data_IF_178530207757
#
_entry.id   IF_178530207757
#
_cell.length_a   1.000
_cell.length_b   1.000
_cell.length_c   1.000
_cell.angle_alpha   90.00
_cell.angle_beta   90.00
_cell.angle_gamma   90.00
#
_symmetry.space_group_name_H-M   'P 1'
#
loop_
_entity.id
_entity.type
_entity.pdbx_description
1 polymer ?
#
# COMPACT_ATOMS: atom_id res chain seq x y z
N UNK A 1 -37.38 49.54 5.42
CA UNK A 1 -38.17 49.47 6.70
C UNK A 1 -38.81 48.59 5.76
N UNK A 2 -38.99 47.11 6.00
CA UNK A 2 -39.65 45.92 5.82
C UNK A 2 -38.71 44.33 6.75
N UNK A 3 -39.83 43.92 7.52
CA UNK A 3 -39.09 43.15 8.67
C UNK A 3 -39.48 42.20 7.68
N UNK A 4 -38.50 40.91 7.89
CA UNK A 4 -38.48 39.24 7.31
C UNK A 4 -38.90 38.42 8.82
N UNK A 5 -39.38 37.92 8.81
CA UNK A 5 -39.79 37.27 9.99
C UNK A 5 -39.22 35.73 10.06
N UNK A 6 -38.69 35.11 11.12
CA UNK A 6 -37.91 34.22 11.26
C UNK A 6 -38.93 33.22 12.25
N UNK A 7 -39.66 32.23 11.10
CA UNK A 7 -40.28 30.89 12.09
C UNK A 7 -39.08 29.60 11.64
N UNK A 8 -38.99 29.68 13.30
CA UNK A 8 -38.25 28.45 13.47
C UNK A 8 -39.29 27.52 13.50
N UNK A 9 -39.29 26.52 13.14
CA UNK A 9 -40.17 24.97 13.18
C UNK A 9 -38.87 23.93 13.73
N UNK A 10 -39.20 23.85 15.21
CA UNK A 10 -38.85 22.92 16.30
C UNK A 10 -39.47 21.59 15.65
N UNK A 11 -38.48 20.44 14.94
CA UNK A 11 -39.42 19.37 14.88
C UNK A 11 -38.66 18.38 16.19
N UNK A 12 -39.63 18.24 16.73
CA UNK A 12 -39.63 17.51 18.22
C UNK A 12 -39.24 15.65 17.89
N UNK A 13 -38.26 15.51 18.22
CA UNK A 13 -37.78 13.93 18.70
C UNK A 13 -38.87 13.19 19.81
N UNK A 14 -39.77 12.48 19.33
CA UNK A 14 -40.67 11.92 20.25
C UNK A 14 -41.83 11.39 19.39
N UNK A 15 -41.70 9.61 18.73
CA UNK A 15 -42.20 9.00 18.56
C UNK A 15 -42.50 7.89 17.36
N UNK A 16 -41.65 6.62 17.68
CA UNK A 16 -41.97 5.89 17.34
C UNK A 16 -41.25 4.94 17.91
N UNK A 17 -42.26 4.04 19.05
CA UNK A 17 -42.31 3.00 19.78
C UNK A 17 -43.88 2.59 20.19
N UNK A 18 -44.28 1.48 19.36
CA UNK A 18 -45.49 1.13 19.52
C UNK A 18 -45.55 -0.30 18.77
N UNK A 19 -46.11 -1.17 20.01
CA UNK A 19 -46.62 -2.77 19.94
C UNK A 19 -46.81 -3.55 18.65
N UNK A 20 -45.97 -4.33 19.11
CA UNK A 20 -46.88 -5.47 17.74
C UNK A 20 -46.14 -6.85 18.09
N UNK A 21 -47.25 -7.22 19.23
CA UNK A 21 -46.68 -8.65 19.64
C UNK A 21 -47.25 -9.98 18.77
N UNK A 22 -46.78 -11.01 18.14
CA UNK A 22 -47.66 -11.45 17.52
C UNK A 22 -46.69 -12.73 17.74
N UNK A 23 -47.13 -14.06 19.00
CA UNK A 23 -46.92 -14.99 19.04
C UNK A 23 -46.52 -16.10 17.95
N UNK A 24 -45.64 -16.92 17.77
CA UNK A 24 -45.37 -17.72 16.50
C UNK A 24 -45.13 -18.72 17.52
N UNK A 25 -46.09 -20.03 17.96
CA UNK A 25 -45.76 -21.45 17.97
C UNK A 25 -44.18 -22.23 17.81
N UNK A 26 -44.10 -22.77 18.51
CA UNK A 26 -42.49 -23.19 18.37
C UNK A 26 -43.28 -25.07 17.91
N UNK A 27 -42.74 -25.52 16.67
CA UNK A 27 -43.17 -27.31 16.58
C UNK A 27 -41.55 -27.58 16.20
N UNK A 28 -41.16 -28.07 17.55
CA UNK A 28 -40.21 -29.00 17.96
C UNK A 28 -39.42 -29.95 16.63
N UNK A 29 -39.04 -29.78 15.86
CA UNK A 29 -38.25 -31.08 15.05
C UNK A 29 -37.28 -31.65 15.61
N UNK A 30 -37.57 -32.64 16.16
CA UNK A 30 -35.91 -33.66 16.58
C UNK A 30 -35.30 -33.99 15.39
N UNK A 31 -34.21 -33.27 15.06
CA UNK A 31 -33.26 -33.99 14.23
C UNK A 31 -32.16 -34.75 14.71
N UNK A 32 -32.26 -36.00 14.66
CA UNK A 32 -30.62 -36.14 15.70
C UNK A 32 -29.58 -36.46 14.67
N UNK A 33 -28.83 -35.21 14.48
CA UNK A 33 -27.36 -35.14 13.85
C UNK A 33 -26.19 -35.19 14.45
N UNK A 34 -25.46 -36.23 14.25
CA UNK A 34 -24.53 -36.44 14.66
C UNK A 34 -23.41 -35.17 14.87
N UNK A 35 -23.09 -34.71 16.34
CA UNK A 35 -22.20 -33.78 16.35
C UNK A 35 -20.59 -34.06 16.17
N UNK A 36 -20.47 -33.83 14.82
CA UNK A 36 -19.10 -33.28 14.43
C UNK A 36 -17.89 -32.29 15.07
N UNK A 37 -17.27 -32.39 16.22
CA UNK A 37 -16.94 -31.74 17.26
C UNK A 37 -15.68 -31.21 16.00
N UNK A 38 -15.70 -29.71 15.11
CA UNK A 38 -15.03 -29.22 14.54
C UNK A 38 -13.76 -29.00 15.58
N UNK A 39 -12.96 -29.68 15.63
CA UNK A 39 -11.61 -29.39 16.92
C UNK A 39 -11.04 -27.97 16.20
N UNK A 40 -11.48 -26.66 16.85
CA UNK A 40 -10.68 -25.79 16.40
C UNK A 40 -9.09 -25.99 16.29
N UNK A 41 -8.63 -25.19 15.21
CA UNK A 41 -7.07 -25.62 15.06
C UNK A 41 -6.60 -25.15 16.32
N UNK A 42 -5.89 -25.64 17.50
CA UNK A 42 -5.65 -24.69 18.82
C UNK A 42 -4.35 -24.16 17.69
N UNK A 43 -4.36 -22.90 17.64
CA UNK A 43 -3.36 -21.20 17.18
C UNK A 43 -2.74 -21.47 18.16
N UNK A 44 -1.20 -22.78 17.38
CA UNK A 44 0.23 -22.42 18.56
C UNK A 44 0.36 -21.17 19.03
N UNK A 45 0.30 -21.05 20.16
CA UNK A 45 0.84 -19.48 20.93
C UNK A 45 2.37 -19.35 20.49
N UNK A 46 2.80 -18.36 19.92
CA UNK A 46 3.68 -17.88 19.99
C UNK A 46 4.65 -17.90 20.98
N UNK A 47 6.05 -18.30 20.98
CA UNK A 47 7.09 -18.93 22.20
C UNK A 47 7.20 -17.08 23.09
N UNK A 48 6.62 -17.09 24.04
CA UNK A 48 6.59 -15.70 24.89
C UNK A 48 5.27 -15.26 25.35
N UNK A 49 4.37 -15.56 25.26
CA UNK A 49 3.04 -14.93 25.47
C UNK A 49 2.45 -16.01 26.61
N UNK A 50 2.03 -15.09 27.95
CA UNK A 50 1.28 -15.88 28.97
C UNK A 50 0.43 -15.45 28.31
N UNK A 51 -1.01 -16.59 29.14
CA UNK A 51 -2.30 -17.03 28.32
C UNK A 51 -3.10 -16.17 29.69
N UNK A 52 -4.21 -15.32 29.39
CA UNK A 52 -4.42 -13.99 30.06
C UNK A 52 -5.26 -15.32 30.81
N UNK A 53 -5.41 -14.48 32.10
CA UNK A 53 -6.65 -15.18 32.96
C UNK A 53 -8.09 -14.51 32.75
N UNK A 54 -8.07 -14.20 31.20
CA UNK A 54 -9.73 -14.08 31.28
C UNK A 54 -10.57 -15.00 31.31
N UNK A 55 -11.94 -14.21 32.19
CA UNK A 55 -12.96 -15.37 32.35
C UNK A 55 -14.14 -15.02 31.54
N UNK A 56 -13.75 -13.90 30.89
CA UNK A 56 -14.83 -13.09 29.62
C UNK A 56 -14.21 -12.60 28.73
N UNK A 57 -13.87 -12.86 27.75
CA UNK A 57 -13.22 -12.03 26.49
C UNK A 57 -13.97 -11.67 25.98
N UNK A 58 -15.72 -11.21 26.24
CA UNK A 58 -16.50 -10.08 25.58
C UNK A 58 -16.37 -10.57 23.72
N UNK A 59 -17.32 -9.63 23.54
CA UNK A 59 -17.91 -9.46 21.90
C UNK A 59 -16.98 -9.93 21.30
N UNK A 60 -16.51 -10.64 20.21
CA UNK A 60 -14.98 -11.46 19.61
C UNK A 60 -16.19 -11.88 18.15
N UNK A 61 -15.31 -11.11 17.22
CA UNK A 61 -15.13 -11.42 15.91
C UNK A 61 -14.17 -12.31 15.71
N UNK A 62 -13.99 -13.39 15.81
CA UNK A 62 -12.87 -14.67 15.55
C UNK A 62 -12.43 -14.52 14.58
N UNK A 63 -12.85 -14.51 12.65
CA UNK A 63 -11.67 -14.69 11.90
C UNK A 63 -10.78 -13.29 11.63
N UNK A 64 -11.69 -12.19 12.55
CA UNK A 64 -10.75 -10.85 12.26
C UNK A 64 -9.31 -11.24 13.72
N UNK A 65 -9.87 -11.83 15.02
CA UNK A 65 -9.45 -12.05 15.88
C UNK A 65 -7.71 -13.04 15.58
N UNK A 66 -8.49 -13.84 14.95
CA UNK A 66 -7.09 -14.77 14.50
C UNK A 66 -6.51 -14.49 13.03
N UNK A 67 -6.39 -13.48 12.55
CA UNK A 67 -6.15 -12.40 11.81
C UNK A 67 -4.59 -11.46 12.61
N UNK A 68 -5.32 -11.03 13.49
CA UNK A 68 -4.94 -9.96 14.71
C UNK A 68 -4.60 -10.76 16.20
N UNK A 69 -3.58 -11.67 16.18
CA UNK A 69 -3.71 -12.57 17.49
C UNK A 69 -2.88 -11.26 18.32
N UNK A 70 -2.29 -10.84 18.37
CA UNK A 70 -1.64 -9.66 19.12
C UNK A 70 -2.80 -8.86 19.74
N UNK A 71 -3.47 -8.54 19.16
CA UNK A 71 -4.91 -7.75 19.82
C UNK A 71 -5.66 -8.78 20.66
N UNK A 72 -5.06 -9.72 20.70
CA UNK A 72 -5.55 -10.65 21.51
C UNK A 72 -4.48 -11.20 23.35
N UNK A 73 -3.55 -11.22 22.69
CA UNK A 73 -1.76 -11.70 23.19
C UNK A 73 -0.70 -10.95 23.13
N UNK A 74 -1.04 -9.63 23.09
CA UNK A 74 -0.14 -8.90 22.72
C UNK A 74 1.50 -9.25 23.86
N UNK A 75 2.87 -8.47 23.39
CA UNK A 75 3.91 -9.18 24.05
C UNK A 75 3.67 -8.20 25.23
N UNK A 76 4.13 -8.42 26.27
CA UNK A 76 4.70 -8.05 27.59
C UNK A 76 5.02 -6.87 27.57
N UNK A 77 5.90 -6.67 26.97
CA UNK A 77 7.13 -5.31 25.92
C UNK A 77 5.58 -4.18 25.84
N UNK A 78 4.61 -4.62 25.23
CA UNK A 78 3.70 -3.70 24.58
C UNK A 78 3.03 -2.72 25.89
N UNK A 79 3.33 -1.18 25.61
CA UNK A 79 3.09 -0.24 26.41
C UNK A 79 2.45 1.00 25.80
N UNK A 80 1.60 1.87 26.68
CA UNK A 80 0.93 3.04 26.54
C UNK A 80 0.46 3.28 25.20
N UNK A 81 0.00 4.02 24.77
CA UNK A 81 -0.70 4.38 23.71
C UNK A 81 -0.23 4.94 22.13
N UNK A 82 0.60 3.63 21.66
CA UNK A 82 0.44 3.86 20.02
C UNK A 82 -0.32 4.00 18.67
N UNK A 83 -0.92 5.16 18.23
CA UNK A 83 -2.07 4.88 17.19
C UNK A 83 -1.64 4.02 16.46
N UNK A 84 -2.77 2.91 15.28
CA UNK A 84 -3.02 2.21 14.84
C UNK A 84 -2.41 2.47 13.59
N UNK A 85 -1.32 1.74 13.16
CA UNK A 85 -0.09 1.63 12.36
C UNK A 85 -0.65 0.73 10.87
N UNK A 86 -1.64 0.33 10.92
CA UNK A 86 -2.17 -0.58 10.30
C UNK A 86 -3.10 -0.21 9.25
N UNK A 87 -3.61 -0.57 8.04
CA UNK A 87 -4.78 -0.71 7.34
C UNK A 87 -4.64 -2.20 6.44
N UNK A 88 -6.02 -2.46 6.28
CA UNK A 88 -5.97 -3.56 5.17
C UNK A 88 -6.83 -3.00 4.17
N UNK A 89 -6.24 -3.13 2.64
CA UNK A 89 -6.85 -3.15 1.69
C UNK A 89 -7.86 -3.76 1.70
N UNK A 90 -8.59 -5.15 2.01
CA UNK A 90 -9.43 -5.70 2.44
C UNK A 90 -10.69 -5.31 2.56
N UNK A 91 -10.98 -3.94 3.37
CA UNK A 91 -12.34 -2.53 4.02
C UNK A 91 -11.90 -1.87 3.47
N UNK A 92 -10.79 -1.53 2.54
CA UNK A 92 -11.19 -0.05 1.64
C UNK A 92 -12.40 0.31 0.89
N UNK A 93 -12.58 0.89 0.59
CA UNK A 93 -13.79 1.29 -0.34
C UNK A 93 -13.06 1.06 -1.92
N UNK A 94 -14.13 0.14 -2.62
CA UNK A 94 -13.86 -0.14 -4.09
C UNK A 94 -14.50 0.33 -4.72
N UNK A 95 -13.78 1.47 -5.80
CA UNK A 95 -14.64 1.70 -7.19
C UNK A 95 -14.42 0.89 -8.23
N UNK A 96 -15.77 0.59 -8.76
CA UNK A 96 -16.06 -0.80 -9.94
C UNK A 96 -16.57 0.33 -11.08
N UNK A 97 -15.41 -0.41 -11.85
CA UNK A 97 -15.77 0.98 -12.93
C UNK A 97 -16.02 -0.25 -14.34
N UNK A 98 -16.09 -0.33 -15.82
CA UNK A 98 -16.23 -1.00 -16.71
C UNK A 98 -14.88 -1.55 -17.32
N UNK A 99 -13.85 -1.34 -17.02
CA UNK A 99 -12.52 -1.83 -17.29
C UNK A 99 -11.51 -1.89 -16.75
N UNK A 100 -12.14 -2.11 -15.02
CA UNK A 100 -11.40 -2.30 -13.63
C UNK A 100 -12.15 -2.01 -12.75
N UNK A 101 -11.30 -2.03 -11.41
CA UNK A 101 -11.99 -1.53 -10.12
C UNK A 101 -10.53 -1.01 -9.47
N UNK A 102 -10.68 0.29 -8.64
CA UNK A 102 -9.34 0.81 -7.89
C UNK A 102 -10.15 1.01 -6.25
N UNK A 103 -8.91 0.77 -5.32
CA UNK A 103 -9.23 0.89 -3.73
C UNK A 103 -7.85 1.73 -3.27
N UNK A 104 -8.01 2.25 -2.51
CA UNK A 104 -7.22 3.59 -1.74
C UNK A 104 -7.06 3.31 -0.32
N UNK A 105 -5.99 3.35 0.13
CA UNK A 105 -5.43 3.64 1.56
C UNK A 105 -4.43 4.90 1.37
N UNK A 106 -5.11 6.58 2.33
CA UNK A 106 -4.92 7.22 2.53
C UNK A 106 -4.72 7.97 3.77
N UNK A 107 -4.78 8.93 4.35
CA UNK A 107 -4.53 9.30 5.72
C UNK A 107 -6.04 9.29 5.89
N UNK A 108 -6.72 9.23 5.52
CA UNK A 108 -8.30 9.25 5.49
C UNK A 108 -8.83 8.09 6.37
N UNK A 109 -8.15 6.71 5.65
CA UNK A 109 -7.92 5.27 6.33
C UNK A 109 -6.83 4.66 7.19
N UNK A 110 -5.81 5.50 7.09
CA UNK A 110 -4.67 5.11 8.20
C UNK A 110 -4.09 6.88 8.33
N UNK A 111 -4.40 7.50 9.74
CA UNK A 111 -4.26 9.22 9.70
C UNK A 111 -2.88 8.92 10.50
N UNK A 112 -1.90 7.68 10.57
CA UNK A 112 -0.73 8.19 10.70
C UNK A 112 0.26 8.13 9.65
N UNK A 113 -0.38 7.94 8.20
CA UNK A 113 0.19 7.38 7.03
C UNK A 113 0.39 9.15 6.37
N UNK A 114 0.84 10.05 6.60
CA UNK A 114 0.63 11.41 5.90
C UNK A 114 1.77 11.48 5.05
N UNK A 115 2.89 11.30 4.65
CA UNK A 115 3.22 11.59 3.74
C UNK A 115 3.50 10.58 2.59
N UNK A 116 3.10 8.88 2.63
CA UNK A 116 2.65 8.14 1.61
C UNK A 116 1.17 8.00 1.62
N UNK A 117 0.62 7.57 0.40
CA UNK A 117 -0.73 6.77 -0.21
C UNK A 117 -0.50 5.69 -1.10
N UNK A 118 -1.10 4.77 -1.04
CA UNK A 118 -1.45 3.42 -1.67
C UNK A 118 -3.25 3.36 -1.92
N UNK A 119 -2.51 2.83 -3.80
CA UNK A 119 -3.86 2.64 -4.51
C UNK A 119 -3.56 1.22 -4.82
N UNK A 120 -4.44 0.38 -4.90
CA UNK A 120 -4.18 -1.04 -5.70
C UNK A 120 -5.24 -1.18 -6.76
N UNK A 121 -5.08 -1.52 -8.23
CA UNK A 121 -6.26 -0.91 -9.23
C UNK A 121 -5.68 -2.36 -9.96
N UNK A 122 -7.11 -3.04 -10.32
CA UNK A 122 -7.37 -3.76 -11.55
C UNK A 122 -7.88 -3.75 -12.62
N UNK A 123 -6.99 -3.92 -13.67
CA UNK A 123 -7.43 -3.70 -15.39
C UNK A 123 -7.84 -4.90 -15.54
N UNK A 124 -8.81 -4.91 -16.30
CA UNK A 124 -8.87 -5.70 -17.46
C UNK A 124 -8.30 -5.81 -18.71
N UNK A 125 -8.17 -7.05 -19.13
CA UNK A 125 -7.51 -7.12 -20.30
C UNK A 125 -8.09 -6.08 -21.74
N UNK A 126 -7.75 -4.69 -22.40
CA UNK A 126 -8.33 -4.06 -22.55
C UNK A 126 -9.01 -2.37 -21.99
N UNK A 127 -9.09 -3.07 -20.13
CA UNK A 127 -8.94 -1.52 -19.43
C UNK A 127 -8.31 -0.91 -20.00
N UNK A 128 -8.36 0.52 -19.50
CA UNK A 128 -7.91 1.52 -19.40
C UNK A 128 -8.16 2.34 -18.23
N UNK A 129 -7.18 2.99 -17.30
CA UNK A 129 -7.05 4.39 -16.59
C UNK A 129 -6.95 5.14 -17.28
N UNK A 130 -7.75 6.10 -17.76
CA UNK A 130 -7.70 7.32 -18.76
C UNK A 130 -6.16 8.07 -18.90
N UNK A 131 -5.93 8.78 -19.72
CA UNK A 131 -5.01 9.84 -19.59
C UNK A 131 -5.20 10.48 -19.03
N UNK A 132 -4.53 11.22 -17.70
CA UNK A 132 -4.71 11.71 -16.91
C UNK A 132 -3.19 11.93 -16.33
N UNK A 133 -3.61 13.31 -15.06
CA UNK A 133 -2.33 13.36 -14.44
C UNK A 133 -3.00 13.94 -13.13
N UNK A 134 -1.11 14.02 -11.94
CA UNK A 134 -1.39 14.63 -10.67
C UNK A 134 -0.44 15.33 -10.17
N UNK A 135 -0.44 15.92 -9.11
CA UNK A 135 0.45 16.91 -8.66
C UNK A 135 1.69 15.74 -7.94
N UNK A 136 1.40 14.91 -7.74
CA UNK A 136 2.68 13.91 -6.82
C UNK A 136 3.04 12.74 -7.98
N UNK A 137 4.17 12.34 -7.42
CA UNK A 137 5.17 11.17 -8.11
C UNK A 137 4.38 9.93 -7.61
N UNK A 138 4.07 9.33 -9.12
CA UNK A 138 3.56 8.05 -8.84
C UNK A 138 4.41 7.05 -8.93
N UNK A 139 4.85 6.04 -7.71
CA UNK A 139 5.23 5.09 -7.86
C UNK A 139 4.92 3.46 -7.88
N UNK A 140 4.96 2.74 -8.77
CA UNK A 140 4.22 1.46 -9.04
C UNK A 140 4.95 0.40 -9.21
N UNK A 141 4.22 -1.00 -8.67
CA UNK A 141 4.51 -2.33 -9.06
C UNK A 141 3.51 -3.48 -9.77
N UNK A 142 3.36 -3.72 -10.10
CA UNK A 142 3.09 -4.59 -11.11
C UNK A 142 2.84 -6.26 -9.84
N UNK A 143 1.63 -6.26 -9.62
CA UNK A 143 1.58 -7.31 -8.70
C UNK A 143 1.01 -8.35 -9.62
N UNK A 144 0.33 -8.67 -10.25
CA UNK A 144 -0.22 -9.55 -11.46
C UNK A 144 -0.38 -9.33 -12.71
N UNK A 145 -0.01 -10.15 -13.57
CA UNK A 145 -0.23 -9.82 -15.24
C UNK A 145 0.78 -8.80 -15.98
N UNK A 146 -0.08 -8.46 -16.93
CA UNK A 146 0.68 -6.84 -17.61
C UNK A 146 0.28 -5.92 -18.10
N UNK A 147 0.85 -4.86 -18.24
CA UNK A 147 0.17 -3.58 -18.48
C UNK A 147 0.55 -3.08 -19.56
N UNK A 148 0.24 -2.40 -20.59
CA UNK A 148 1.09 -1.21 -21.16
C UNK A 148 0.79 0.24 -20.68
N UNK A 149 2.30 0.65 -19.97
CA UNK A 149 1.84 2.70 -19.62
C UNK A 149 2.72 2.85 -20.86
N UNK A 150 2.09 4.28 -20.73
CA UNK A 150 2.44 5.76 -21.67
C UNK A 150 2.45 6.71 -20.71
N UNK A 151 3.41 7.67 -21.11
CA UNK A 151 3.87 9.21 -20.47
C UNK A 151 3.93 10.34 -21.31
N UNK A 152 3.96 11.51 -21.16
CA UNK A 152 4.70 12.28 -22.43
C UNK A 152 5.35 13.66 -21.32
N UNK A 153 6.60 13.73 -21.59
CA UNK A 153 7.21 15.29 -21.10
C UNK A 153 7.08 15.88 -21.27
N UNK A 154 7.42 17.40 -20.59
CA UNK A 154 7.39 18.38 -20.53
C UNK A 154 8.23 18.88 -22.24
N UNK A 155 9.09 18.57 -22.52
CA UNK A 155 9.55 18.33 -23.74
C UNK A 155 8.81 18.13 -25.15
N UNK A 156 7.58 17.28 -24.77
CA UNK A 156 6.75 16.58 -25.61
C UNK A 156 7.58 14.92 -26.10
N UNK A 157 8.47 14.48 -25.44
CA UNK A 157 9.01 13.03 -25.89
C UNK A 157 7.74 12.34 -25.31
N UNK A 158 7.68 10.73 -25.70
CA UNK A 158 7.02 10.18 -25.43
C UNK A 158 8.01 9.08 -24.66
N UNK A 159 6.52 8.36 -23.88
CA UNK A 159 7.50 6.76 -23.03
C UNK A 159 6.21 5.76 -23.44
N UNK A 160 6.47 4.55 -24.21
CA UNK A 160 5.37 3.76 -24.12
C UNK A 160 6.17 2.14 -23.88
N UNK A 161 5.56 1.68 -22.96
CA UNK A 161 6.44 0.39 -22.18
C UNK A 161 5.32 -0.78 -21.85
N UNK A 162 5.60 -2.21 -22.42
CA UNK A 162 4.89 -3.01 -21.78
C UNK A 162 5.85 -3.67 -19.91
N UNK A 163 4.65 -3.42 -18.69
CA UNK A 163 5.49 -3.76 -17.79
C UNK A 163 4.72 -4.97 -17.14
N UNK A 164 5.17 -6.07 -16.77
CA UNK A 164 4.98 -7.03 -16.56
C UNK A 164 5.04 -7.65 -14.61
N UNK A 165 4.73 -8.78 -14.57
CA UNK A 165 4.60 -9.02 -13.18
C UNK A 165 5.98 -8.77 -12.16
N UNK A 166 6.26 -8.12 -11.27
CA UNK A 166 7.10 -7.57 -10.43
C UNK A 166 8.12 -6.40 -10.87
N UNK A 167 7.63 -5.94 -12.17
CA UNK A 167 8.18 -4.77 -12.49
C UNK A 167 7.64 -3.75 -12.23
N UNK A 168 8.60 -2.48 -12.10
CA UNK A 168 8.41 -1.25 -11.43
C UNK A 168 8.24 -0.17 -12.98
N UNK A 169 7.21 0.97 -12.15
CA UNK A 169 7.56 2.10 -13.08
C UNK A 169 7.34 3.41 -12.24
N UNK A 170 7.79 4.60 -12.54
CA UNK A 170 6.94 5.53 -11.99
C UNK A 170 6.31 6.48 -13.26
N UNK A 171 5.61 7.55 -12.70
CA UNK A 171 5.38 8.81 -13.40
C UNK A 171 6.00 9.82 -12.93
N UNK A 172 6.27 10.74 -12.83
CA UNK A 172 6.74 12.26 -12.47
C UNK A 172 6.05 13.02 -12.26
N UNK A 173 5.80 14.10 -10.94
CA UNK A 173 4.63 14.90 -10.98
C UNK A 173 4.26 15.77 -12.11
N UNK A 174 3.06 16.00 -12.36
CA UNK A 174 2.26 16.40 -13.44
C UNK A 174 2.77 16.20 -14.77
N UNK A 175 3.31 14.81 -14.72
CA UNK A 175 3.30 13.97 -16.22
C UNK A 175 2.01 13.66 -16.43
N UNK A 176 1.74 13.62 -17.46
CA UNK A 176 0.05 13.06 -18.24
C UNK A 176 0.82 11.41 -18.92
N UNK A 177 -0.46 10.28 -18.03
CA UNK A 177 0.03 9.44 -18.29
C UNK A 177 -1.51 8.27 -18.57
N UNK A 178 -0.99 7.01 -18.89
CA UNK A 178 -2.19 6.06 -18.44
C UNK A 178 -1.92 4.78 -18.51
N UNK A 179 -2.62 4.09 -18.43
CA UNK A 179 -2.49 2.70 -17.90
C UNK A 179 -3.09 1.66 -18.85
N UNK A 180 -2.78 0.51 -19.50
CA UNK A 180 -3.89 0.03 -20.42
C UNK A 180 -3.31 -1.61 -20.08
N UNK A 181 -4.64 -2.37 -18.73
CA UNK A 181 -4.05 -3.85 -19.17
C UNK A 181 -4.29 -4.58 -20.38
N UNK A 182 -3.14 -5.51 -20.70
CA UNK A 182 -2.63 -6.17 -21.69
C UNK A 182 -3.47 -7.68 -21.69
N UNK A 183 -3.59 -8.68 -22.68
CA UNK A 183 -3.81 -9.78 -22.32
C UNK A 183 -3.04 -10.94 -21.68
N UNK A 184 -3.64 -12.31 -21.20
CA UNK A 184 -5.50 -12.25 -21.76
C UNK A 184 -6.01 -11.99 -20.57
N UNK A 185 -5.32 -11.64 -19.15
CA UNK A 185 -5.99 -11.61 -17.62
C UNK A 185 -6.33 -10.08 -17.57
N UNK A 186 -5.26 -9.08 -18.19
CA UNK A 186 -5.31 -7.80 -17.69
C UNK A 186 -4.51 -7.89 -16.79
N UNK A 187 -4.18 -6.81 -15.85
CA UNK A 187 -3.54 -6.76 -14.81
C UNK A 187 -4.29 -6.44 -13.30
N UNK A 188 -3.44 -6.36 -12.05
CA UNK A 188 -3.27 -5.64 -10.63
C UNK A 188 -2.21 -5.30 -10.60
N UNK A 189 -1.98 -4.58 -10.19
CA UNK A 189 -0.74 -3.05 -9.35
C UNK A 189 -1.44 -2.02 -8.42
N UNK A 190 -0.18 -2.16 -7.49
CA UNK A 190 -0.05 -1.10 -6.34
C UNK A 190 0.55 0.17 -7.00
N UNK A 191 -0.06 1.09 -6.77
CA UNK A 191 0.45 2.29 -6.98
C UNK A 191 0.88 2.86 -5.31
N UNK A 192 1.89 3.69 -5.48
CA UNK A 192 2.04 4.63 -4.32
C UNK A 192 2.75 6.00 -4.02
N UNK A 193 2.01 6.73 -3.90
CA UNK A 193 2.13 8.33 -4.16
C UNK A 193 2.51 8.87 -3.22
N UNK A 194 3.41 10.61 -2.75
CA UNK A 194 4.49 10.70 -2.25
C UNK A 194 3.34 11.83 -1.71
N UNK A 195 2.01 11.70 -1.23
CA UNK A 195 1.70 12.19 -0.80
C UNK A 195 0.01 11.53 0.57
N UNK A 196 0.75 11.50 1.34
CA UNK A 196 -0.69 11.07 2.12
C UNK A 196 -2.35 11.42 2.20
N UNK A 197 -2.38 12.26 1.86
CA UNK A 197 -3.68 13.21 1.74
C UNK A 197 -3.90 12.78 -0.12
N UNK A 198 -3.46 11.85 -0.80
CA UNK A 198 -3.34 11.99 -2.25
C UNK A 198 -5.07 11.29 -2.34
N UNK A 199 -5.67 11.16 -2.91
CA UNK A 199 -6.97 11.45 -3.44
C UNK A 199 -7.24 10.87 -4.86
N UNK A 200 -7.30 9.23 -5.21
CA UNK A 200 -7.32 9.06 -6.47
C UNK A 200 -8.38 9.43 -7.54
N UNK A 201 -10.06 10.05 -6.66
CA UNK A 201 -11.04 10.57 -7.07
C UNK A 201 -10.66 11.99 -7.15
N UNK A 202 -10.00 12.97 -7.11
CA UNK A 202 -9.75 14.29 -7.53
C UNK A 202 -8.15 14.17 -8.38
N UNK A 203 -8.03 13.34 -9.29
CA UNK A 203 -6.82 13.49 -10.50
C UNK A 203 -7.57 14.40 -11.66
N UNK A 204 -6.59 15.04 -12.16
CA UNK A 204 -6.64 15.37 -13.54
C UNK A 204 -7.31 14.49 -15.12
N UNK A 205 -8.49 14.49 -15.12
CA UNK A 205 -8.90 14.07 -16.54
C UNK A 205 -9.12 14.25 -17.79
N UNK A 206 -8.34 13.68 -18.95
CA UNK A 206 -8.32 14.15 -19.98
C UNK A 206 -9.89 14.62 -20.99
N UNK A 207 -10.91 13.57 -20.50
CA UNK A 207 -12.40 13.83 -21.25
C UNK A 207 -13.06 15.00 -19.89
N UNK A 208 -12.59 15.03 -18.84
CA UNK A 208 -13.26 15.90 -17.73
C UNK A 208 -12.80 17.35 -18.18
N UNK A 209 -11.25 17.15 -18.67
CA UNK A 209 -11.17 18.70 -18.77
C UNK A 209 -11.33 19.36 -20.06
N UNK A 210 -11.60 18.42 -21.17
CA UNK A 210 -12.62 18.68 -22.59
C UNK A 210 -13.68 19.08 -22.51
N UNK A 211 -14.46 18.35 -21.10
CA UNK A 211 -16.22 18.45 -21.30
C UNK A 211 -16.35 19.58 -20.74
N UNK A 212 -14.95 20.50 -19.69
CA UNK A 212 -15.79 21.48 -19.19
C UNK A 212 -14.88 22.99 -20.11
N UNK A 213 -14.21 22.38 -21.38
CA UNK A 213 -13.77 23.72 -21.93
C UNK A 213 -14.51 24.01 -23.22
N UNK A 214 -14.62 25.61 -23.62
CA UNK A 214 -15.85 25.72 -24.24
C UNK A 214 -15.00 25.53 -25.97
N UNK A 215 -16.19 24.72 -26.69
CA UNK A 215 -15.71 24.08 -28.06
C UNK A 215 -15.23 25.34 -28.91
N UNK A 216 -15.44 26.04 -28.96
CA UNK A 216 -14.38 27.35 -29.56
C UNK A 216 -13.21 27.36 -29.66
N UNK A 217 -13.16 27.17 -28.52
CA UNK A 217 -11.27 27.04 -27.49
C UNK A 217 -10.93 26.03 -27.83
N UNK A 218 -11.42 24.45 -27.77
CA UNK A 218 -10.78 23.59 -28.78
C UNK A 218 -10.52 23.51 -30.14
N UNK A 219 -11.80 23.96 -30.71
CA UNK A 219 -11.32 24.27 -32.08
C UNK A 219 -10.57 24.91 -32.79
N UNK A 220 -10.22 26.15 -31.84
CA UNK A 220 -9.25 26.90 -32.22
C UNK A 220 -7.57 26.51 -32.00
N UNK A 221 -7.70 25.62 -30.61
CA UNK A 221 -6.67 25.25 -30.02
C UNK A 221 -6.02 23.89 -30.98
N UNK A 222 -6.83 23.35 -31.77
CA UNK A 222 -6.67 22.19 -32.29
C UNK A 222 -6.52 22.68 -33.87
N UNK A 223 -6.50 23.87 -34.55
CA UNK A 223 -7.26 24.19 -35.83
C UNK A 223 -8.09 23.29 -36.96
N UNK A 224 -9.14 22.98 -35.51
CA UNK A 224 -9.86 21.95 -36.22
C UNK A 224 -11.50 22.92 -35.86
N UNK A 225 -12.80 21.81 -37.34
CA UNK A 225 -14.21 22.22 -36.88
C UNK A 225 -14.44 22.35 -35.76
N UNK A 226 -15.52 22.62 -34.59
CA UNK A 226 -16.38 22.48 -33.71
C UNK A 226 -16.95 21.32 -33.55
N UNK A 227 -17.76 20.80 -34.54
CA UNK A 227 -18.06 19.76 -34.25
C UNK A 227 -17.29 18.57 -34.89
N UNK A 228 -16.03 17.99 -34.33
CA UNK A 228 -14.86 17.76 -34.29
C UNK A 228 -15.08 16.83 -32.49
N UNK A 229 -15.40 17.80 -32.17
CA UNK A 229 -15.52 17.47 -30.51
C UNK A 229 -16.93 17.20 -30.15
N UNK A 230 -18.01 16.68 -30.74
CA UNK A 230 -19.15 16.16 -30.25
C UNK A 230 -19.47 15.25 -30.11
N UNK A 231 -18.21 14.34 -30.15
CA UNK A 231 -18.06 12.99 -29.45
C UNK A 231 -17.73 12.51 -28.63
N UNK A 232 -16.80 14.11 -27.77
CA UNK A 232 -15.93 13.86 -26.44
C UNK A 232 -17.03 13.43 -25.18
N UNK A 233 -16.81 12.54 -24.85
CA UNK A 233 -17.80 12.54 -23.60
C UNK A 233 -17.52 13.71 -22.91
N UNK A 234 -19.29 13.67 -22.18
CA UNK A 234 -19.15 14.72 -21.07
C UNK A 234 -18.81 14.79 -19.63
N UNK A 235 -18.38 13.50 -19.60
CA UNK A 235 -18.74 12.47 -18.21
C UNK A 235 -16.98 12.23 -17.82
N UNK A 236 -16.42 11.95 -16.94
CA UNK A 236 -14.81 10.67 -17.37
C UNK A 236 -14.98 9.84 -17.46
N UNK A 237 -14.44 9.22 -17.82
CA UNK A 237 -14.23 7.64 -18.28
C UNK A 237 -13.30 7.13 -16.85
N UNK A 238 -12.31 7.23 -16.67
CA UNK A 238 -12.07 7.41 -15.22
C UNK A 238 -11.22 5.95 -15.40
N UNK A 239 -12.07 4.67 -15.40
CA UNK A 239 -11.63 3.22 -15.93
C UNK A 239 -11.87 2.58 -16.80
N UNK A 240 -11.89 2.87 -18.06
CA UNK A 240 -12.76 2.28 -19.34
C UNK A 240 -12.38 1.21 -20.04
N UNK A 241 -13.67 0.19 -20.93
CA UNK A 241 -13.26 -0.61 -21.23
C UNK A 241 -13.27 -0.15 -22.80
N UNK A 242 -12.03 -0.96 -23.39
CA UNK A 242 -11.73 -0.64 -25.06
C UNK A 242 -11.13 -2.03 -25.29
N UNK A 243 -10.84 -2.30 -26.65
CA UNK A 243 -9.68 -3.42 -27.51
C UNK A 243 -8.49 -3.13 -26.27
N UNK A 244 -7.45 -4.02 -27.11
CA UNK A 244 -5.84 -4.43 -26.69
C UNK A 244 -5.16 -3.28 -27.57
N UNK A 245 -4.16 -3.02 -26.65
CA UNK A 245 -3.42 -2.15 -27.70
C UNK A 245 -2.66 -2.74 -28.48
N UNK A 246 -2.20 -1.86 -29.76
CA UNK A 246 -1.63 -2.40 -31.12
C UNK A 246 -0.05 -2.63 -30.89
N UNK A 247 0.37 -3.63 -31.87
CA UNK A 247 1.77 -3.55 -31.54
C UNK A 247 2.79 -2.67 -30.95
N UNK A 248 3.74 -2.90 -29.89
CA UNK A 248 4.40 -2.32 -29.07
C UNK A 248 4.90 -1.57 -29.71
N UNK A 249 6.17 -2.05 -30.68
CA UNK A 249 6.95 -0.72 -31.93
C UNK A 249 6.16 0.00 -32.21
N UNK A 250 5.43 -0.48 -32.78
CA UNK A 250 4.38 0.75 -33.79
C UNK A 250 3.89 1.54 -32.87
N UNK A 251 3.50 1.56 -31.82
CA UNK A 251 2.89 2.33 -31.36
C UNK A 251 4.24 3.41 -30.67
N UNK A 252 5.04 2.65 -30.11
CA UNK A 252 6.49 3.60 -29.87
C UNK A 252 7.31 4.53 -30.57
N UNK A 253 7.05 3.94 -32.11
CA UNK A 253 7.30 4.91 -32.91
C UNK A 253 6.75 5.94 -33.62
N UNK A 254 5.41 5.98 -33.65
CA UNK A 254 4.40 6.54 -33.77
C UNK A 254 4.02 7.71 -32.73
N UNK A 255 4.19 7.49 -31.75
CA UNK A 255 4.51 8.52 -30.20
C UNK A 255 5.46 8.93 -30.20
N UNK A 256 6.90 8.94 -30.53
CA UNK A 256 8.00 9.13 -30.92
C UNK A 256 8.15 10.18 -31.83
N UNK A 257 6.95 10.20 -33.03
CA UNK A 257 7.32 11.28 -34.11
C UNK A 257 7.38 12.68 -33.54
N UNK A 258 8.68 13.31 -34.40
CA UNK A 258 8.67 14.58 -34.03
C UNK A 258 9.87 15.29 -32.58
N UNK A 259 9.41 14.47 -31.57
CA UNK A 259 9.94 14.68 -30.36
C UNK A 259 11.02 14.11 -29.82
N UNK A 260 10.77 12.41 -30.24
CA UNK A 260 11.57 11.19 -30.23
C UNK A 260 11.02 10.76 -28.44
N UNK A 261 11.72 10.19 -27.98
CA UNK A 261 11.47 9.56 -26.95
C UNK A 261 12.49 10.47 -25.37
N UNK A 262 11.19 9.74 -24.12
CA UNK A 262 12.40 10.40 -22.78
C UNK A 262 13.51 9.92 -22.67
N UNK A 263 14.58 10.48 -21.92
CA UNK A 263 16.27 10.60 -21.94
C UNK A 263 16.04 9.58 -20.80
N UNK A 264 15.09 9.48 -19.68
CA UNK A 264 15.76 7.70 -19.25
C UNK A 264 14.31 7.70 -18.79
N UNK A 265 14.17 6.09 -18.93
CA UNK A 265 13.32 5.06 -18.91
C UNK A 265 12.45 5.30 -17.43
N UNK A 266 10.73 5.47 -17.43
CA UNK A 266 10.09 5.25 -16.74
C UNK A 266 9.67 4.27 -16.34
N UNK A 267 10.39 2.88 -16.64
CA UNK A 267 10.06 1.41 -15.88
C UNK A 267 11.06 1.11 -15.59
N UNK A 268 11.51 0.48 -14.75
CA UNK A 268 12.33 -0.47 -14.06
C UNK A 268 12.17 -2.33 -14.09
N UNK A 269 12.90 -2.94 -14.37
CA UNK A 269 12.99 -4.45 -14.31
C UNK A 269 13.39 -4.91 -13.19
N UNK A 270 12.52 -4.60 -12.38
CA UNK A 270 12.65 -5.03 -10.52
C UNK A 270 12.17 -6.80 -10.82
N UNK A 271 11.87 -7.47 -11.35
CA UNK A 271 11.73 -8.94 -11.71
C UNK A 271 12.90 -9.49 -12.04
N UNK A 272 13.92 -8.94 -13.03
CA UNK A 272 15.17 -9.31 -13.20
C UNK A 272 16.16 -9.11 -12.37
N UNK A 273 16.15 -7.81 -11.11
CA UNK A 273 17.25 -7.55 -10.49
C UNK A 273 17.54 -8.33 -9.75
N UNK A 274 18.85 -9.02 -9.53
CA UNK A 274 19.74 -9.87 -8.67
C UNK A 274 19.22 -9.05 -7.17
N UNK A 275 18.94 -9.95 -5.76
CA UNK A 275 19.12 -9.25 -4.13
C UNK A 275 20.26 -8.21 -4.26
N UNK A 276 19.73 -7.08 -3.77
CA UNK A 276 20.97 -6.57 -2.81
C UNK A 276 21.73 -7.37 -1.75
N UNK A 277 21.10 -8.17 -0.95
CA UNK A 277 21.67 -8.36 0.20
C UNK A 277 20.76 -10.22 -0.03
N UNK A 278 21.65 -11.18 0.20
CA UNK A 278 21.26 -12.74 0.91
C UNK A 278 21.82 -12.65 1.97
N UNK A 279 20.53 -13.48 2.74
CA UNK A 279 21.25 -14.43 4.05
C UNK A 279 20.22 -15.44 3.82
N UNK A 280 21.16 -16.37 5.45
CA UNK A 280 19.82 -17.42 5.70
C UNK A 280 18.81 -17.13 5.62
N UNK A 281 18.34 -16.06 6.20
CA UNK A 281 16.54 -15.80 6.78
C UNK A 281 16.22 -15.13 6.07
N UNK A 282 16.61 -14.67 4.40
CA UNK A 282 16.18 -14.36 3.57
C UNK A 282 16.82 -13.42 2.54
N UNK A 283 15.79 -12.61 1.84
CA UNK A 283 16.56 -11.61 0.99
C UNK A 283 15.94 -9.93 0.62
N UNK A 284 16.58 -9.39 0.44
CA UNK A 284 16.22 -7.81 0.02
C UNK A 284 16.84 -7.26 -1.44
N UNK A 285 15.63 -6.54 -2.11
CA UNK A 285 16.16 -5.80 -3.41
C UNK A 285 16.00 -4.16 -2.84
N UNK A 286 17.03 -3.41 -2.98
CA UNK A 286 16.94 -2.21 -2.28
C UNK A 286 16.96 -1.65 -4.26
N UNK A 287 15.78 -0.16 -4.14
CA UNK A 287 15.41 0.61 -5.54
C UNK A 287 15.56 1.62 -4.82
N UNK A 288 16.65 2.34 -5.40
CA UNK A 288 16.49 3.77 -4.83
C UNK A 288 17.39 4.68 -6.46
N UNK A 289 17.50 5.93 -6.75
CA UNK A 289 18.04 6.81 -7.42
C UNK A 289 19.02 6.77 -7.61
N UNK A 290 19.83 5.24 -7.05
CA UNK A 290 21.20 5.48 -7.99
C UNK A 290 21.41 3.92 -8.64
N UNK A 291 20.13 3.35 -8.91
CA UNK A 291 19.70 2.68 -9.82
C UNK A 291 18.42 2.42 -11.04
N UNK A 292 17.61 3.22 -10.16
CA UNK A 292 16.08 4.09 -10.82
C UNK A 292 15.86 5.09 -10.69
N UNK A 293 16.97 5.90 -11.57
CA UNK A 293 17.21 7.40 -11.74
C UNK A 293 16.02 8.52 -12.03
N UNK A 294 15.25 8.11 -11.59
CA UNK A 294 13.76 9.06 -12.47
C UNK A 294 13.39 8.64 -10.75
N UNK A 295 13.28 7.87 -9.60
CA UNK A 295 12.48 8.06 -8.81
C UNK A 295 13.02 9.05 -7.56
N UNK A 296 11.85 10.08 -7.09
CA UNK A 296 11.86 10.55 -5.82
C UNK A 296 11.51 9.20 -4.60
N UNK A 297 11.11 8.28 -5.12
CA UNK A 297 10.42 6.90 -3.59
C UNK A 297 11.25 6.00 -3.83
N UNK A 298 12.34 5.66 -2.50
CA UNK A 298 13.30 4.39 -2.69
C UNK A 298 12.43 3.49 -1.95
N UNK A 299 12.60 2.22 -2.72
CA UNK A 299 11.55 0.90 -2.11
C UNK A 299 12.59 0.18 -1.86
N UNK A 300 12.39 -1.77 -0.87
CA UNK A 300 12.87 -2.25 -0.65
C UNK A 300 12.10 -3.27 -0.91
N UNK A 301 12.25 -4.14 -1.24
CA UNK A 301 11.32 -5.50 -1.74
C UNK A 301 12.09 -6.58 -0.89
N UNK A 302 11.24 -6.81 -0.04
CA UNK A 302 11.97 -7.90 1.30
C UNK A 302 11.12 -9.57 1.44
N UNK A 303 11.53 -10.15 1.00
CA UNK A 303 11.79 -11.86 1.54
C UNK A 303 11.71 -12.03 2.53
N UNK A 304 11.45 -12.50 3.57
CA UNK A 304 11.77 -13.41 4.93
C UNK A 304 11.15 -15.04 4.99
N UNK A 305 11.78 -15.61 5.23
CA UNK A 305 11.43 -16.75 5.13
C UNK A 305 10.97 -17.09 6.54
N UNK A 306 10.39 -19.01 6.75
CA UNK A 306 9.65 -18.59 7.66
C UNK A 306 10.56 -18.56 9.59
N UNK A 307 10.27 -17.79 10.36
CA UNK A 307 11.40 -16.90 11.46
C UNK A 307 11.92 -16.30 10.95
N UNK A 308 12.25 -15.81 9.86
CA UNK A 308 13.08 -14.81 9.65
C UNK A 308 12.96 -13.49 9.71
N UNK A 309 14.08 -12.42 9.77
CA UNK A 309 13.41 -11.38 10.60
C UNK A 309 13.94 -10.52 10.07
N UNK A 310 13.42 -9.19 9.98
CA UNK A 310 14.11 -8.06 9.16
C UNK A 310 14.76 -7.18 10.52
N UNK A 311 16.14 -6.90 10.70
CA UNK A 311 16.76 -6.85 11.82
C UNK A 311 16.26 -5.39 12.78
N UNK A 312 15.94 -5.29 13.98
CA UNK A 312 15.71 -4.33 14.65
C UNK A 312 16.60 -3.19 14.15
N UNK A 313 15.90 -1.76 13.61
CA UNK A 313 16.66 -0.77 12.91
C UNK A 313 15.37 0.05 12.90
N UNK A 314 15.87 1.69 12.43
CA UNK A 314 15.04 2.75 12.34
C UNK A 314 15.70 3.48 10.86
N UNK A 315 14.57 4.19 10.26
CA UNK A 315 14.88 5.23 8.70
C UNK A 315 15.27 6.60 9.55
N UNK A 316 16.28 7.43 9.30
CA UNK A 316 16.43 8.65 9.50
C UNK A 316 16.25 9.79 8.90
N UNK A 317 15.98 9.15 7.55
CA UNK A 317 15.35 10.49 6.55
C UNK A 317 14.09 10.19 5.85
N UNK A 318 13.21 9.11 6.26
CA UNK A 318 11.68 9.20 5.78
C UNK A 318 11.36 8.39 7.13
N UNK A 319 9.50 8.51 6.79
CA UNK A 319 9.10 7.76 7.58
C UNK A 319 8.95 6.36 6.41
N UNK A 320 8.44 5.38 6.74
CA UNK A 320 8.23 3.89 5.95
C UNK A 320 7.07 3.23 5.85
N UNK A 321 6.83 3.24 4.67
CA UNK A 321 5.16 2.50 4.39
C UNK A 321 5.46 1.44 3.75
N UNK A 322 4.43 0.57 4.06
CA UNK A 322 4.66 -0.80 3.64
C UNK A 322 3.30 -1.39 3.05
N UNK A 323 3.52 -2.38 2.53
CA UNK A 323 2.47 -3.49 1.89
C UNK A 323 2.78 -4.59 1.47
N UNK A 324 2.19 -5.38 2.53
CA UNK A 324 2.13 -7.28 2.45
C UNK A 324 1.97 -7.80 1.16
N UNK A 325 2.67 -8.25 0.17
CA UNK A 325 2.41 -8.69 -0.84
C UNK A 325 1.67 -10.08 -0.13
N UNK A 326 2.46 -11.00 0.34
CA UNK A 326 2.30 -12.60 0.84
C UNK A 326 2.41 -12.87 1.86
N UNK A 327 2.23 -13.78 2.50
CA UNK A 327 2.81 -14.48 4.06
C UNK A 327 2.06 -13.59 5.59
N UNK A 328 2.46 -13.91 6.23
CA UNK A 328 1.97 -13.38 7.74
C UNK A 328 3.43 -12.73 8.43
N UNK A 329 3.26 -12.16 9.13
CA UNK A 329 4.55 -11.06 9.59
C UNK A 329 3.89 -10.43 10.59
N UNK A 330 5.33 -10.47 11.55
CA UNK A 330 4.56 -9.53 12.96
C UNK A 330 5.74 -8.16 12.94
N UNK A 331 5.22 -7.07 13.21
CA UNK A 331 5.64 -4.97 13.96
C UNK A 331 5.93 -5.32 14.58
N UNK A 332 6.74 -4.51 15.80
CA UNK A 332 6.56 -3.82 16.55
C UNK A 332 7.43 -2.91 16.06
N UNK A 333 6.97 -1.63 16.72
CA UNK A 333 6.92 -0.12 16.48
C UNK A 333 7.42 0.56 17.97
N UNK A 334 8.45 1.11 18.24
CA UNK A 334 8.27 1.99 19.58
C UNK A 334 8.74 3.49 19.02
N UNK A 335 7.72 4.15 19.88
CA UNK A 335 7.43 5.36 20.10
C UNK A 335 7.82 5.98 20.85
N UNK A 336 9.04 6.31 21.08
CA UNK A 336 9.75 6.58 22.41
C UNK A 336 8.91 6.64 24.17
N UNK A 337 9.22 7.66 24.72
CA UNK A 337 8.38 7.66 26.20
C UNK A 337 7.99 6.43 26.92
N UNK A 338 8.63 5.11 26.84
CA UNK A 338 8.41 4.18 26.95
C UNK A 338 6.71 3.62 26.53
N UNK A 339 6.46 3.76 25.17
CA UNK A 339 5.50 3.67 24.70
C UNK A 339 5.83 2.38 23.32
N UNK A 340 4.71 1.01 23.42
CA UNK A 340 5.55 0.38 21.84
C UNK A 340 4.41 -0.28 22.24
N UNK A 341 4.08 -0.53 20.70
CA UNK A 341 2.57 -1.50 20.17
C UNK A 341 3.11 -2.29 19.23
N UNK A 342 2.66 -3.82 19.30
CA UNK A 342 3.08 -4.87 18.15
C UNK A 342 1.55 -5.08 17.22
N UNK A 343 1.43 -5.17 16.39
CA UNK A 343 0.42 -5.54 15.47
C UNK A 343 1.09 -6.81 14.22
N UNK A 344 -0.22 -7.70 13.69
CA UNK A 344 0.16 -8.61 12.85
C UNK A 344 -0.13 -8.07 11.09
N UNK A 345 0.39 -8.51 10.66
CA UNK A 345 0.53 -8.05 9.10
C UNK A 345 -0.50 -9.38 8.05
N UNK A 346 -1.09 -9.34 7.45
CA UNK A 346 -1.23 -10.29 5.80
C UNK A 346 -1.21 -9.77 4.85
N UNK A 347 -1.63 -10.67 4.04
CA UNK A 347 -1.44 -10.08 2.36
C UNK A 347 -2.39 -8.90 2.20
N UNK A 348 -2.13 -7.80 1.81
CA UNK A 348 -2.98 -6.96 1.52
C UNK A 348 -2.94 -5.74 2.55
N UNK A 349 -2.47 -5.84 3.67
CA UNK A 349 -2.62 -4.98 4.71
C UNK A 349 -1.33 -4.15 4.52
N UNK A 350 -1.81 -2.73 4.98
CA UNK A 350 -0.84 -2.10 5.04
C UNK A 350 -0.08 -1.46 6.64
N UNK A 351 1.05 -1.38 6.39
CA UNK A 351 2.21 -1.01 7.68
C UNK A 351 2.60 0.54 7.34
N UNK A 352 2.63 1.24 8.53
CA UNK A 352 3.59 2.57 8.68
C UNK A 352 4.14 2.47 9.78
N UNK A 353 5.17 2.80 9.56
CA UNK A 353 6.40 3.59 10.47
C UNK A 353 6.93 4.97 10.33
N UNK A 354 6.71 5.55 11.10
CA UNK A 354 7.17 7.54 11.19
C UNK A 354 8.58 7.22 11.25
N UNK A 355 9.02 8.38 10.88
CA UNK A 355 10.47 8.07 10.83
C UNK A 355 10.80 8.39 12.31
N UNK A 356 12.56 8.07 11.79
CA UNK A 356 13.42 7.43 13.43
C UNK A 356 12.84 6.72 14.25
N UNK A 357 11.44 5.35 13.87
CA UNK A 357 10.89 5.20 15.07
C UNK A 357 11.52 3.65 15.25
N UNK A 358 12.21 2.84 16.36
CA UNK A 358 12.81 1.69 15.88
C UNK A 358 11.74 0.80 15.89
N UNK A 359 11.90 -0.43 14.96
CA UNK A 359 11.11 -1.15 14.30
C UNK A 359 11.94 -2.50 14.34
N UNK A 360 11.08 -3.71 13.93
CA UNK A 360 11.65 -4.46 13.53
C UNK A 360 9.84 -5.80 12.92
N UNK A 361 10.35 -6.66 11.88
CA UNK A 361 9.74 -7.51 11.38
C UNK A 361 10.02 -8.65 11.65
N UNK A 362 9.26 -9.36 11.61
CA UNK A 362 9.48 -10.73 12.03
C UNK A 362 8.68 -11.83 11.02
N UNK A 363 8.55 -12.95 10.38
CA UNK A 363 7.79 -13.85 9.87
C UNK A 363 7.38 -14.72 10.33
N UNK A 364 5.77 -14.91 11.12
CA UNK A 364 5.07 -15.90 11.88
C UNK A 364 4.62 -16.49 11.35
N UNK A 365 4.27 -16.91 9.90
CA UNK A 365 3.92 -18.01 9.16
C UNK A 365 4.97 -19.02 9.00
N UNK A 366 4.52 -19.81 8.03
CA UNK A 366 5.00 -20.94 7.39
C UNK A 366 5.38 -21.25 6.52
N UNK A 367 5.34 -19.96 5.49
CA UNK A 367 5.77 -19.70 4.02
C UNK A 367 6.67 -18.28 3.96
N UNK A 368 7.26 -17.94 3.38
CA UNK A 368 7.78 -16.96 2.93
C UNK A 368 7.45 -15.40 3.26
N UNK A 369 7.02 -14.70 3.88
CA UNK A 369 6.48 -13.04 3.64
C UNK A 369 7.47 -12.35 2.85
N UNK A 370 6.43 -11.67 1.66
CA UNK A 370 7.19 -10.64 0.82
C UNK A 370 6.28 -9.16 1.08
N UNK A 371 7.25 -8.29 1.53
CA UNK A 371 6.32 -7.15 1.42
C UNK A 371 7.27 -5.70 0.87
N UNK A 372 6.64 -5.03 0.35
CA UNK A 372 7.29 -3.84 -0.10
C UNK A 372 7.77 -2.36 1.50
N UNK A 373 8.77 -1.85 1.80
CA UNK A 373 9.20 -1.14 2.58
C UNK A 373 9.05 0.18 1.18
N UNK A 374 8.83 1.48 1.51
CA UNK A 374 8.39 2.31 0.51
C UNK A 374 8.88 3.65 1.44
N UNK A 375 9.48 4.48 1.07
CA UNK A 375 10.23 5.83 1.33
C UNK A 375 10.40 6.99 0.90
N UNK A 376 9.30 8.29 1.37
CA UNK A 376 9.09 9.16 0.34
C UNK A 376 10.94 10.11 0.68
N UNK A 377 11.96 9.12 -0.08
CA UNK A 377 13.28 9.93 -0.39
C UNK A 377 13.80 8.98 -1.53
N UNK A 378 14.70 10.02 -2.20
CA UNK A 378 15.26 9.28 -3.48
C UNK A 378 16.71 8.55 -3.11
N UNK A 379 16.87 8.38 -1.88
CA UNK A 379 18.27 7.40 -1.15
C UNK A 379 17.67 6.39 -0.08
N UNK A 380 17.55 5.35 -0.15
CA UNK A 380 17.40 4.08 0.60
C UNK A 380 18.14 4.66 2.22
N UNK A 381 17.97 4.75 3.33
CA UNK A 381 18.25 4.62 4.54
C UNK A 381 18.35 3.86 5.33
N UNK A 382 18.78 3.43 6.50
CA UNK A 382 18.51 2.60 7.98
C UNK A 382 20.02 2.71 8.80
N UNK A 383 19.39 2.40 9.78
CA UNK A 383 20.52 2.52 11.01
C UNK A 383 20.24 1.15 11.73
N UNK A 384 21.17 0.09 11.56
CA UNK A 384 20.65 -1.18 12.49
C UNK A 384 21.04 -0.96 13.67
N UNK A 385 20.44 -1.10 15.30
CA UNK A 385 20.55 -1.68 15.52
C UNK A 385 22.06 -2.21 16.47
N UNK A 386 21.91 -3.01 15.82
CA UNK A 386 23.13 -4.10 15.82
C UNK A 386 24.69 -3.52 15.58
N UNK A 387 24.55 -2.64 14.65
CA UNK A 387 25.51 -1.81 13.92
C UNK A 387 25.91 -0.63 14.74
N UNK A 388 24.77 0.08 14.93
CA UNK A 388 25.21 1.00 16.22
C UNK A 388 25.58 0.88 17.67
N UNK A 389 25.35 -0.21 17.94
CA UNK A 389 26.22 -1.28 19.57
C UNK A 389 27.44 -1.42 19.26
N UNK A 390 27.90 -1.80 17.97
CA UNK A 390 29.23 -2.47 17.38
C UNK A 390 30.01 -1.20 17.47
N UNK A 391 29.69 -0.45 16.43
CA UNK A 391 30.59 1.11 16.76
C UNK A 391 30.43 2.40 17.74
N UNK A 392 29.79 1.58 18.96
CA UNK A 392 29.79 2.56 20.31
C UNK A 392 30.80 2.06 21.02
N UNK A 393 31.70 2.97 22.01
CA UNK A 393 32.83 2.87 22.88
C UNK A 393 31.78 1.44 24.01
N UNK A 394 32.81 0.13 23.76
CA UNK A 394 31.92 -1.39 24.40
C UNK A 394 31.68 -0.93 25.71
N UNK A 395 32.49 -0.16 26.76
CA UNK A 395 32.41 0.17 27.54
C UNK A 395 31.28 1.31 27.98
N UNK A 396 31.03 1.93 26.92
CA UNK A 396 29.43 2.88 27.20
C UNK A 396 28.40 2.20 27.04
N UNK A 397 28.45 1.29 26.00
CA UNK A 397 27.19 -0.01 26.01
C UNK A 397 27.33 -0.90 26.79
N UNK A 398 27.95 -1.35 27.71
CA UNK A 398 28.15 -1.95 28.94
C UNK A 398 27.34 -1.47 30.24
N UNK A 399 28.08 0.08 30.16
CA UNK A 399 27.27 0.66 31.26
C UNK A 399 26.01 0.98 31.30
N UNK A 400 25.61 1.18 30.22
CA UNK A 400 24.20 1.28 29.79
C UNK A 400 23.06 0.06 30.24
N UNK A 401 23.86 -1.41 29.55
CA UNK A 401 23.20 -2.53 29.05
C UNK A 401 22.87 -3.48 30.45
N UNK A 402 24.50 -3.74 30.72
CA UNK A 402 24.79 -4.34 31.40
C UNK A 402 25.12 -6.18 30.63
N UNK A 403 25.15 -6.20 29.57
CA UNK A 403 25.41 -7.24 28.87
C UNK A 403 26.94 -7.72 28.45
N UNK A 404 28.00 -7.34 28.95
CA UNK A 404 29.35 -7.45 28.97
C UNK A 404 29.96 -7.00 27.65
N UNK A 405 31.32 -6.62 28.08
CA UNK A 405 31.85 -5.99 26.35
C UNK A 405 32.19 -7.48 25.31
N UNK A 406 32.13 -8.01 26.22
CA UNK A 406 32.32 -10.00 25.07
C UNK A 406 31.32 -10.19 24.25
N UNK A 407 29.82 -9.51 24.72
CA UNK A 407 29.14 -9.75 23.76
C UNK A 407 28.75 -8.75 22.71
N UNK A 408 29.51 -7.71 23.55
CA UNK A 408 29.55 -6.52 21.59
C UNK A 408 30.32 -6.78 21.00
N UNK A 409 31.94 -7.31 21.54
CA UNK A 409 32.83 -7.89 20.79
C UNK A 409 32.51 -8.90 19.43
N UNK A 410 31.01 -10.08 19.89
CA UNK A 410 30.80 -11.16 19.01
C UNK A 410 29.65 -10.55 18.42
N UNK A 411 28.72 -9.43 18.20
CA UNK A 411 28.36 -8.81 17.33
C UNK A 411 28.87 -8.42 16.10
N UNK A 412 28.19 -8.33 14.59
CA UNK A 412 28.23 -8.33 13.74
C UNK A 412 28.63 -6.91 13.52
N UNK A 413 29.82 -6.02 13.24
CA UNK A 413 30.54 -4.55 12.41
C UNK A 413 29.47 -4.42 10.81
N UNK A 414 28.97 -5.00 10.45
CA UNK A 414 28.12 -4.57 9.35
C UNK A 414 26.69 -4.94 9.40
N UNK A 415 25.90 -3.85 8.80
CA UNK A 415 24.36 -4.56 9.02
C UNK A 415 23.83 -5.76 8.49
N UNK A 416 22.98 -6.80 9.19
CA UNK A 416 22.89 -8.03 8.63
C UNK A 416 21.61 -7.68 7.68
N UNK A 417 20.69 -7.01 8.03
CA UNK A 417 19.22 -6.59 7.30
C UNK A 417 18.19 -7.69 7.70
N UNK A 418 18.62 -8.94 7.37
CA UNK A 418 17.81 -10.23 7.91
C UNK A 418 18.75 -10.89 8.65
N UNK A 419 17.88 -11.31 9.83
CA UNK A 419 18.33 -12.62 10.44
C UNK A 419 17.76 -13.82 10.85
N UNK A 420 17.82 -14.97 10.61
CA UNK A 420 17.63 -16.30 10.07
C UNK A 420 17.24 -16.20 11.55
N UNK A 421 15.87 -17.73 11.97
CA UNK A 421 15.35 -18.31 12.63
C UNK A 421 16.17 -18.88 13.41
#
# INVERSE_FOLDING_TARGET
MAEIDNHDEKVSRREVFGLGSAAVAAAALTVAGSTAAYASPQARQPAGHAAPNETDPGPQNLPLAAQNPDSEWAPSTDNGTVKPFKYSFAVAHKRIESGGWTRQVTARELPVSTTIAGVEMRLTAGGVRELHWHVEAEWSIMLNGSARITAVDQEGRSFVSDVGEGDLWLFPPGVPHSIQGLGPDGCRFLLVFDNGNFDEFHTFLLTDWLAHTPREVLAKNFDVPQATFDKVPKKELFIFQTGLPGDLHAEQAQAAQGTGTVAKSFDFKASAMKPTKVTRGGEVKIIDSKIFPVTPISAAIVTLKPGGLRELHWHPNSDEWQYYITGKARMTVFAAASTARTMDFEQGDVGYVPISSPHYIENTGDSDVVFLEMFKSSEYQDISLAEWMAHTPHLLVDQHLGVGTSMLDSIPKQEVVITPA
#
